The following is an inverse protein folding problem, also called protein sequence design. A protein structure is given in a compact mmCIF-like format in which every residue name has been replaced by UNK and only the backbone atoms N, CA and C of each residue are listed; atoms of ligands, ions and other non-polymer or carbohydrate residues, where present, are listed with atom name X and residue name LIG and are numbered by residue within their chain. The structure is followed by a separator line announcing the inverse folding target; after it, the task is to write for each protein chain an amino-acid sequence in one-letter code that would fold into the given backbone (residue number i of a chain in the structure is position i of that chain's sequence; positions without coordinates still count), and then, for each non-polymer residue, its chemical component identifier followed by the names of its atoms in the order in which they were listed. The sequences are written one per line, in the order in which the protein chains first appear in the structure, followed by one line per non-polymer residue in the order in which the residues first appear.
data_IF_412306659972
#
_entry.id   IF_412306659972
#
_cell.length_a   1.000
_cell.length_b   1.000
_cell.length_c   1.000
_cell.angle_alpha   90.00
_cell.angle_beta   90.00
_cell.angle_gamma   90.00
#
_symmetry.space_group_name_H-M   'P 1'
#
loop_
_entity.id
_entity.type
_entity.pdbx_description
1 polymer ?
#
# COMPACT_ATOMS: atom_id res chain seq x y z
N UNK A 1 13.70 -8.24 -1.22
CA UNK A 1 12.28 -8.29 -0.45
C UNK A 1 11.75 -9.65 0.44
N UNK A 2 11.15 -9.77 1.73
CA UNK A 2 11.61 -11.05 2.49
C UNK A 2 10.56 -12.07 1.60
N UNK A 3 11.09 -13.59 2.18
CA UNK A 3 10.13 -14.36 1.14
C UNK A 3 8.30 -13.79 1.49
N UNK A 4 7.93 -14.87 0.82
CA UNK A 4 6.51 -14.52 0.91
C UNK A 4 5.51 -12.71 0.48
N UNK A 5 6.79 -11.74 0.94
CA UNK A 5 5.76 -10.77 0.85
C UNK A 5 6.49 -9.91 -0.66
N UNK A 6 5.57 -9.56 -1.29
CA UNK A 6 5.94 -8.48 -2.80
C UNK A 6 5.27 -7.72 -2.83
N UNK A 7 6.09 -7.01 -2.82
CA UNK A 7 5.08 -5.58 -3.42
C UNK A 7 5.06 -5.29 -5.10
N UNK A 8 4.68 -4.54 -5.93
CA UNK A 8 4.14 -4.60 -6.92
C UNK A 8 5.05 -3.77 -7.59
N UNK A 9 5.55 -2.61 -6.94
CA UNK A 9 6.63 -1.72 -7.62
C UNK A 9 7.36 -1.19 -5.99
N UNK A 10 8.73 -0.60 -6.93
CA UNK A 10 9.59 -0.38 -5.43
C UNK A 10 9.86 0.90 -6.09
N UNK A 11 10.14 2.22 -5.52
CA UNK A 11 10.44 3.33 -5.89
C UNK A 11 11.31 3.32 -4.83
N UNK A 12 13.10 3.15 -5.35
CA UNK A 12 13.97 3.44 -3.42
C UNK A 12 13.40 2.25 -2.46
N UNK A 13 13.25 2.91 -1.45
CA UNK A 13 13.27 1.83 -0.15
C UNK A 13 11.39 2.46 0.10
N UNK A 14 11.21 2.69 -1.17
CA UNK A 14 9.09 2.88 -1.01
C UNK A 14 8.92 2.03 -1.70
N UNK A 15 7.60 1.00 -1.43
CA UNK A 15 7.42 -0.10 -1.56
C UNK A 15 5.68 0.71 -2.64
N UNK A 16 4.86 0.18 -3.76
CA UNK A 16 3.58 0.62 -4.22
C UNK A 16 2.79 -0.66 -4.14
N UNK A 17 1.63 -0.98 -3.90
CA UNK A 17 1.11 -1.48 -4.00
C UNK A 17 -0.60 -1.34 -4.41
N UNK A 18 -0.55 -1.51 -5.59
CA UNK A 18 -2.03 -1.59 -6.52
C UNK A 18 -3.07 -2.42 -6.44
N UNK A 19 -4.36 -2.05 -5.94
CA UNK A 19 -4.95 -3.38 -5.80
C UNK A 19 -6.25 -2.36 -6.25
N UNK A 20 -6.60 -3.42 -7.84
CA UNK A 20 -7.85 -3.26 -8.77
C UNK A 20 -9.07 -3.60 -7.84
N UNK A 21 -8.95 -4.79 -7.49
CA UNK A 21 -10.38 -5.41 -6.85
C UNK A 21 -10.40 -4.62 -5.60
N UNK A 22 -11.59 -4.93 -5.14
CA UNK A 22 -12.16 -4.77 -3.94
C UNK A 22 -11.64 -5.75 -2.75
N UNK A 23 -10.93 -5.13 -1.60
CA UNK A 23 -10.10 -6.21 -0.32
C UNK A 23 -10.39 -5.14 0.56
N UNK A 24 -10.86 -6.09 1.54
CA UNK A 24 -11.73 -5.44 2.90
C UNK A 24 -9.85 -5.04 3.81
N UNK A 25 -10.66 -4.19 4.49
CA UNK A 25 -9.34 -3.21 5.48
C UNK A 25 -8.30 -3.86 6.08
N UNK A 26 -9.05 -5.08 6.87
CA UNK A 26 -8.42 -5.96 7.74
C UNK A 26 -7.21 -6.80 6.87
N UNK A 27 -7.43 -7.17 5.50
CA UNK A 27 -6.63 -8.00 4.72
C UNK A 27 -5.50 -6.80 4.47
N UNK A 28 -5.40 -5.46 3.80
CA UNK A 28 -4.93 -4.92 3.53
C UNK A 28 -3.91 -4.31 4.69
N UNK A 29 -4.41 -4.19 5.63
CA UNK A 29 -3.64 -3.76 7.23
C UNK A 29 -2.69 -5.16 7.17
N UNK A 30 -3.05 -6.39 7.58
CA UNK A 30 -2.45 -7.48 7.15
C UNK A 30 -0.83 -7.38 6.26
N UNK A 31 -1.38 -7.38 5.01
CA UNK A 31 -0.36 -7.50 3.94
C UNK A 31 0.46 -5.95 4.00
N UNK A 32 0.39 -4.95 4.52
CA UNK A 32 1.47 -4.26 4.97
C UNK A 32 1.88 -3.97 5.83
N UNK A 33 1.50 -5.00 7.01
CA UNK A 33 2.22 -5.22 8.14
C UNK A 33 3.43 -6.10 7.70
N UNK A 34 3.32 -7.21 6.94
CA UNK A 34 4.31 -8.01 6.26
C UNK A 34 5.16 -7.62 5.46
N UNK A 35 4.76 -6.55 4.66
CA UNK A 35 5.67 -5.43 3.66
C UNK A 35 6.76 -4.62 4.63
N UNK A 36 5.96 -3.84 5.30
CA UNK A 36 6.57 -3.15 5.98
C UNK A 36 7.72 -3.57 7.47
N UNK A 37 7.41 -5.22 7.53
CA UNK A 37 8.28 -5.71 8.54
C UNK A 37 9.67 -5.73 7.67
N UNK A 38 9.71 -5.98 6.42
CA UNK A 38 11.14 -5.84 5.55
C UNK A 38 11.66 -4.94 5.46
N UNK A 39 13.15 -4.67 5.96
CA UNK A 39 14.00 -3.61 6.18
C UNK A 39 14.54 -3.04 4.98
N UNK A 40 13.97 -3.50 3.79
CA UNK A 40 14.16 -3.12 2.14
C UNK A 40 13.13 -2.20 2.12
N UNK A 41 12.02 -1.87 3.14
CA UNK A 41 11.01 -0.90 3.07
C UNK A 41 10.64 0.07 3.94
N UNK A 42 10.99 1.33 3.90
CA UNK A 42 11.15 2.68 4.92
C UNK A 42 9.50 2.90 4.79
N UNK A 43 8.98 2.98 3.55
CA UNK A 43 7.29 3.63 3.49
C UNK A 43 6.37 2.59 2.38
N UNK A 44 4.98 2.63 2.24
CA UNK A 44 4.25 1.98 1.38
C UNK A 44 3.27 3.13 1.25
N UNK A 45 2.67 2.96 -0.38
CA UNK A 45 1.71 3.47 -0.79
C UNK A 45 0.91 2.38 -1.38
N UNK A 46 -0.56 2.47 -0.85
CA UNK A 46 -1.30 1.58 -1.20
C UNK A 46 -2.32 2.19 -2.31
N UNK A 47 -2.35 2.14 -3.50
CA UNK A 47 -3.47 2.93 -4.62
C UNK A 47 -4.26 1.57 -4.57
N UNK A 48 -5.93 2.08 -4.31
CA UNK A 48 -6.91 1.50 -4.25
C UNK A 48 -8.33 2.04 -5.21
N UNK A 49 -8.77 1.25 -5.99
CA UNK A 49 -10.58 2.12 -6.59
C UNK A 49 -11.35 2.12 -5.65
N UNK A 50 -11.55 1.43 -4.59
CA UNK A 50 -12.37 1.95 -3.16
C UNK A 50 -11.63 2.42 -2.30
N UNK A 51 -12.20 3.59 -1.67
CA UNK A 51 -11.13 4.48 -0.37
C UNK A 51 -10.89 4.02 0.75
N UNK A 52 -10.43 3.19 0.75
CA UNK A 52 -9.91 2.37 1.68
C UNK A 52 -9.10 3.19 2.71
N UNK A 53 -9.35 3.39 4.44
CA UNK A 53 -8.79 4.17 5.00
C UNK A 53 -7.67 3.26 5.65
N UNK A 54 -6.68 3.43 5.69
CA UNK A 54 -5.48 2.79 6.65
C UNK A 54 -5.02 3.36 7.14
N UNK A 55 -4.25 2.75 8.48
CA UNK A 55 -3.02 3.89 9.30
C UNK A 55 -2.28 4.28 8.47
N UNK A 56 -2.04 5.53 9.36
CA UNK A 56 -1.05 6.36 8.47
C UNK A 56 0.46 5.64 8.92
N UNK A 57 0.65 4.84 10.04
CA UNK A 57 2.16 4.07 10.03
C UNK A 57 1.77 2.70 10.66
N UNK A 58 2.35 1.54 10.17
CA UNK A 58 2.36 0.37 10.14
C UNK A 58 3.80 -0.10 10.62
N UNK A 59 4.03 -0.75 11.75
CA UNK A 59 5.71 -1.20 11.86
C UNK A 59 6.43 -0.10 12.32
N UNK A 60 5.54 1.11 12.28
CA UNK A 60 6.78 2.49 12.32
C UNK A 60 7.23 3.16 11.67
N UNK A 61 6.51 3.03 10.31
CA UNK A 61 6.27 3.31 8.57
C UNK A 61 5.58 3.77 8.28
N UNK A 62 5.61 4.81 7.34
CA UNK A 62 3.97 5.90 7.04
C UNK A 62 3.71 4.84 6.07
N UNK A 63 2.47 5.04 6.31
CA UNK A 63 1.89 4.32 4.72
C UNK A 63 0.98 5.40 4.45
N UNK A 64 1.01 5.51 2.95
CA UNK A 64 -0.05 6.74 2.38
C UNK A 64 -1.27 5.61 1.72
N UNK A 65 -2.32 6.49 1.38
CA UNK A 65 -3.18 5.57 0.63
C UNK A 65 -3.57 6.66 -0.40
N UNK A 66 -4.11 5.91 -2.18
CA UNK A 66 -4.27 7.15 -2.71
C UNK A 66 -5.82 6.29 -3.73
N UNK A 67 -6.58 7.00 -3.72
CA UNK A 67 -7.85 6.31 -4.22
C UNK A 67 -8.07 6.89 -5.96
N UNK A 68 -7.31 5.29 -6.60
CA UNK A 68 -7.01 5.68 -7.86
C UNK A 68 -8.84 6.31 -8.83
N UNK A 69 -9.74 5.90 -8.30
CA UNK A 69 -11.11 6.42 -9.23
C UNK A 69 -11.03 8.03 -9.63
N UNK A 70 -10.95 8.45 -7.95
CA UNK A 70 -10.95 9.64 -7.79
C UNK A 70 -9.87 10.76 -8.73
N UNK A 71 -8.54 10.17 -8.38
CA UNK A 71 -7.60 10.57 -9.40
C UNK A 71 -7.70 10.98 -10.57
N UNK A 72 -7.97 9.64 -10.89
CA UNK A 72 -8.14 9.54 -12.40
C UNK A 72 -9.30 10.05 -13.48
N UNK A 73 -10.20 10.40 -12.00
CA UNK A 73 -11.38 11.00 -12.78
C UNK A 73 -11.02 12.93 -13.04
N UNK A 74 -10.23 13.33 -12.36
CA UNK A 74 -9.65 14.61 -12.38
C UNK A 74 -8.51 14.49 -13.32
N UNK A 75 -8.29 13.74 -13.85
CA UNK A 75 -7.04 13.71 -14.33
C UNK A 75 -8.02 14.21 -16.27
N UNK A 76 -9.08 13.40 -16.25
CA UNK A 76 -9.94 13.41 -17.32
C UNK A 76 -10.58 14.58 -17.64
#
# INVERSE_FOLDING_TARGET
IAPGARVDFLAGRVGIEVKCRHAGRAALVRQAQKYLRCEALDALVVATRSGVDLPRHIAGKPVATVCLSRNWGIAL
#
